data_IF_034021333824
#
_entry.id   IF_034021333824
#
_cell.length_a   1.000
_cell.length_b   1.000
_cell.length_c   1.000
_cell.angle_alpha   90.00
_cell.angle_beta   90.00
_cell.angle_gamma   90.00
#
_symmetry.space_group_name_H-M   'P 1'
#
loop_
_entity.id
_entity.type
_entity.pdbx_description
1 polymer ?
#
# COMPACT_ATOMS: atom_id res chain seq x y z
N UNK A 1 -3.27 -23.28 -24.41
CA UNK A 1 -2.48 -22.98 -24.79
C UNK A 1 -2.67 -21.89 -23.86
N UNK A 2 -2.10 -21.83 -24.08
CA UNK A 2 -2.11 -20.78 -23.53
C UNK A 2 -2.49 -20.48 -23.25
N UNK A 3 -2.24 -20.37 -23.15
CA UNK A 3 -2.07 -19.78 -23.14
C UNK A 3 -2.01 -18.87 -22.84
N UNK A 4 -1.68 -18.42 -22.89
CA UNK A 4 -1.95 -17.65 -22.65
C UNK A 4 -1.79 -16.97 -22.13
N UNK A 5 -2.09 -17.17 -22.77
CA UNK A 5 -1.81 -16.67 -22.11
C UNK A 5 -1.56 -16.01 -21.82
N UNK A 6 -1.99 -15.84 -21.68
CA UNK A 6 -1.64 -15.54 -20.98
C UNK A 6 -1.49 -14.58 -20.55
N UNK A 7 -2.23 -14.58 -21.31
CA UNK A 7 -1.78 -13.76 -20.23
C UNK A 7 -1.16 -13.02 -20.40
N UNK A 8 -2.02 -12.95 -20.33
CA UNK A 8 -1.47 -12.42 -20.52
C UNK A 8 -1.61 -11.29 -19.23
N UNK A 9 -2.16 -10.97 -19.94
CA UNK A 9 -1.61 -10.33 -19.25
C UNK A 9 -2.45 -10.15 -18.94
N UNK A 10 -2.09 -10.09 -18.48
CA UNK A 10 -2.03 -9.80 -17.82
C UNK A 10 -2.03 -9.18 -17.04
N UNK A 11 -2.66 -8.89 -17.46
CA UNK A 11 -2.12 -8.31 -16.65
C UNK A 11 -1.30 -7.29 -16.40
N UNK A 12 -1.53 -6.06 -17.27
CA UNK A 12 -0.51 -5.16 -17.04
C UNK A 12 -0.31 -4.53 -15.71
N UNK A 13 -1.30 -4.07 -15.24
CA UNK A 13 -1.38 -2.94 -13.93
C UNK A 13 -0.75 -4.08 -12.84
N UNK A 14 -0.47 -5.11 -12.73
CA UNK A 14 0.52 -6.24 -11.82
C UNK A 14 1.77 -5.80 -12.58
N UNK A 15 2.06 -5.15 -13.33
CA UNK A 15 3.64 -4.68 -13.95
C UNK A 15 3.90 -3.51 -13.32
N UNK A 16 3.33 -3.03 -12.48
CA UNK A 16 3.20 -1.42 -12.61
C UNK A 16 3.48 -1.41 -11.22
N UNK A 17 4.22 -1.76 -10.22
CA UNK A 17 4.06 -1.89 -8.97
C UNK A 17 4.70 -0.38 -8.20
N UNK A 18 4.28 0.57 -8.57
CA UNK A 18 4.94 1.86 -7.65
C UNK A 18 4.06 2.76 -7.35
N UNK A 19 2.87 2.13 -7.17
CA UNK A 19 2.06 2.52 -6.73
C UNK A 19 2.08 2.35 -5.07
N UNK A 20 1.47 2.99 -3.98
CA UNK A 20 1.27 2.38 -2.86
C UNK A 20 0.08 2.90 -1.49
N UNK A 21 -0.01 3.13 -0.69
CA UNK A 21 -0.92 3.74 0.18
C UNK A 21 -0.19 4.20 1.71
N UNK A 22 -0.79 5.10 1.73
CA UNK A 22 -0.87 5.78 2.59
C UNK A 22 -1.75 5.42 3.93
N UNK A 23 -1.22 5.12 5.83
CA UNK A 23 -2.58 4.52 6.76
C UNK A 23 -1.88 5.88 7.61
N UNK A 24 -2.24 7.05 7.12
CA UNK A 24 -1.64 7.52 8.07
C UNK A 24 -0.96 8.89 8.62
N UNK A 25 -0.70 10.23 9.33
CA UNK A 25 0.26 11.06 9.84
C UNK A 25 0.52 10.98 11.53
N UNK A 26 1.71 10.87 11.80
CA UNK A 26 1.89 10.77 13.72
C UNK A 26 2.83 11.48 13.80
N UNK A 27 2.86 12.01 15.06
CA UNK A 27 3.42 12.59 15.82
C UNK A 27 5.47 12.38 16.03
N UNK A 28 5.06 10.92 15.58
CA UNK A 28 6.57 10.67 16.15
C UNK A 28 6.84 9.26 15.08
N UNK A 29 7.96 8.97 14.99
CA UNK A 29 8.44 8.18 13.98
C UNK A 29 8.26 6.44 14.34
N UNK A 30 8.58 6.51 15.92
CA UNK A 30 7.50 5.33 16.49
C UNK A 30 6.38 4.95 16.29
N UNK A 31 5.38 6.00 16.13
CA UNK A 31 3.47 5.35 15.97
C UNK A 31 3.70 4.91 14.40
N UNK A 32 3.96 5.75 13.61
CA UNK A 32 4.34 5.55 12.48
C UNK A 32 4.62 4.32 11.77
N UNK A 33 5.88 3.73 12.63
CA UNK A 33 6.26 2.28 12.38
C UNK A 33 5.49 1.32 13.00
N UNK A 34 4.81 1.54 14.17
CA UNK A 34 4.13 0.73 14.96
C UNK A 34 3.01 0.40 13.85
N UNK A 35 2.42 1.41 13.24
CA UNK A 35 1.02 1.66 12.52
C UNK A 35 1.21 0.60 11.22
N UNK A 36 2.42 0.67 10.94
CA UNK A 36 2.97 0.00 9.30
C UNK A 36 2.46 -1.45 9.35
N UNK A 37 3.81 -2.04 10.98
CA UNK A 37 3.38 -3.18 11.52
C UNK A 37 2.15 -3.98 11.49
N UNK A 38 1.37 -3.23 12.42
CA UNK A 38 -0.05 -3.34 12.43
C UNK A 38 -0.97 -3.49 11.17
N UNK A 39 -0.98 -2.42 10.23
CA UNK A 39 -1.70 -2.41 8.92
C UNK A 39 -1.12 -3.84 7.88
N UNK A 40 0.32 -4.08 8.15
CA UNK A 40 0.83 -4.91 7.50
C UNK A 40 0.55 -6.49 7.92
N UNK A 41 -0.12 -6.68 9.03
CA UNK A 41 -0.23 -7.85 9.97
C UNK A 41 -2.06 -7.88 9.26
N UNK A 42 -2.84 -6.80 9.08
CA UNK A 42 -4.18 -6.77 9.01
C UNK A 42 -4.69 -6.82 7.90
N UNK A 43 -3.82 -7.10 7.10
CA UNK A 43 -3.99 -6.65 5.09
C UNK A 43 -2.65 -7.66 4.90
N UNK A 44 -2.64 -8.83 5.30
CA UNK A 44 -1.56 -9.92 4.67
C UNK A 44 -1.06 -10.05 3.42
N UNK A 45 -2.59 -10.03 2.47
CA UNK A 45 -2.85 -10.38 1.12
C UNK A 45 -2.39 -9.12 0.65
N UNK A 46 -2.98 -7.98 0.79
CA UNK A 46 -1.94 -7.21 -0.57
C UNK A 46 -1.29 -6.02 0.04
N UNK A 47 -0.85 -6.35 1.57
CA UNK A 47 0.21 -5.27 1.78
C UNK A 47 1.50 -5.99 2.56
N UNK A 48 1.30 -7.12 2.72
CA UNK A 48 2.13 -8.23 3.52
C UNK A 48 3.70 -8.08 2.72
N UNK A 49 3.57 -8.17 1.38
CA UNK A 49 5.11 -7.91 0.37
C UNK A 49 5.03 -7.15 0.19
N UNK A 50 4.79 -5.56 0.51
CA UNK A 50 5.00 -4.44 0.12
C UNK A 50 6.56 -3.96 0.99
N UNK A 51 7.12 -2.49 0.58
CA UNK A 51 7.95 -2.08 1.01
C UNK A 51 7.48 -0.89 2.48
N UNK A 52 7.91 -1.35 3.60
CA UNK A 52 6.88 -0.26 4.65
C UNK A 52 8.10 1.29 4.74
N UNK A 53 7.61 2.04 4.38
CA UNK A 53 8.23 3.44 4.75
C UNK A 53 7.59 4.38 5.85
N UNK A 54 8.99 4.85 6.45
CA UNK A 54 8.34 6.58 6.95
C UNK A 54 8.93 7.46 6.91
N UNK A 55 8.21 8.12 6.13
CA UNK A 55 8.81 9.49 5.60
C UNK A 55 8.07 10.81 6.31
N UNK A 56 9.28 11.44 6.71
CA UNK A 56 9.41 12.70 7.72
C UNK A 56 8.88 14.10 7.25
N UNK A 57 7.66 14.60 7.18
CA UNK A 57 7.15 15.83 6.68
C UNK A 57 7.21 16.94 7.56
N UNK A 58 7.11 18.20 7.11
CA UNK A 58 7.15 19.12 8.40
C UNK A 58 6.03 19.05 8.83
N UNK A 59 4.70 18.30 8.82
CA UNK A 59 3.58 17.79 9.84
C UNK A 59 3.89 16.41 10.60
N UNK A 60 4.60 15.91 10.37
CA UNK A 60 4.61 14.74 11.01
C UNK A 60 5.34 13.59 10.56
N UNK A 61 5.13 12.46 10.78
CA UNK A 61 6.26 10.95 10.26
C UNK A 61 4.78 10.16 9.23
N UNK A 62 5.15 10.40 8.34
CA UNK A 62 3.71 9.39 7.34
C UNK A 62 4.30 7.67 7.65
N UNK A 63 3.44 7.24 7.38
CA UNK A 63 3.19 5.72 7.42
C UNK A 63 3.11 5.14 5.99
N UNK A 64 3.85 5.12 5.00
CA UNK A 64 3.55 4.56 3.51
C UNK A 64 4.07 3.02 3.46
N UNK A 65 3.08 2.64 2.21
CA UNK A 65 3.49 0.89 1.80
C UNK A 65 3.71 1.14 0.66
N UNK A 66 4.44 1.12 -0.37
CA UNK A 66 5.31 1.49 -1.71
C UNK A 66 5.26 -0.35 -2.02
N UNK A 67 5.39 0.02 -3.54
CA UNK A 67 5.50 -1.38 -4.14
C UNK A 67 4.15 -2.14 -4.75
N UNK A 68 3.23 -1.70 -4.80
CA UNK A 68 2.16 -2.33 -5.53
C UNK A 68 1.68 -1.76 -6.58
N UNK A 69 0.66 -2.45 -7.19
CA UNK A 69 0.03 -1.92 -8.26
C UNK A 69 -1.10 -1.23 -7.70
N UNK A 70 -1.94 -0.45 -8.85
CA UNK A 70 -2.97 0.45 -8.45
C UNK A 70 -4.32 -0.31 -8.02
N UNK A 71 -4.24 -1.67 -8.41
CA UNK A 71 -5.31 -2.26 -7.88
C UNK A 71 -5.00 -2.52 -6.87
N UNK A 72 -3.71 -3.27 -6.08
CA UNK A 72 -3.56 -3.66 -5.25
C UNK A 72 -4.00 -2.58 -4.22
N UNK A 73 -3.45 -1.72 -4.30
CA UNK A 73 -3.35 -0.54 -3.44
C UNK A 73 -4.82 0.41 -3.46
N UNK A 74 -6.13 -0.03 -3.94
CA UNK A 74 -6.86 0.47 -4.27
C UNK A 74 -8.07 -0.65 -3.60
N UNK A 75 -7.68 -1.98 -3.45
CA UNK A 75 -8.28 -3.53 -2.66
C UNK A 75 -7.61 -3.18 -1.16
N UNK A 76 -6.55 -2.61 -0.97
CA UNK A 76 -6.08 -2.21 0.37
C UNK A 76 -6.85 -1.65 1.10
N UNK A 77 -6.96 -0.38 0.52
CA UNK A 77 -7.41 1.01 1.43
C UNK A 77 -9.09 0.42 1.22
N UNK A 78 -9.98 -0.15 0.44
CA UNK A 78 -10.90 -0.64 0.72
C UNK A 78 -11.15 -1.59 2.11
N UNK A 79 -10.26 -2.64 2.27
CA UNK A 79 -10.54 -3.57 3.13
C UNK A 79 -9.93 -2.66 4.40
N UNK A 80 -9.07 -1.69 4.27
CA UNK A 80 -8.58 -1.37 5.62
C UNK A 80 -10.01 -0.15 5.97
N UNK A 81 -10.35 0.28 5.58
CA UNK A 81 -11.90 1.14 5.71
C UNK A 81 -12.93 0.44 6.22
N UNK A 82 -13.06 -0.96 5.68
CA UNK A 82 -14.05 -1.56 6.90
C UNK A 82 -13.46 -2.05 8.12
N UNK A 83 -11.85 -2.00 8.28
CA UNK A 83 -11.52 -2.06 9.68
C UNK A 83 -10.87 -0.91 10.50
N UNK A 84 -11.73 0.41 9.80
CA UNK A 84 -11.51 1.82 10.47
C UNK A 84 -10.12 2.65 10.54
N UNK A 85 -9.55 2.03 9.80
CA UNK A 85 -7.97 2.19 9.63
C UNK A 85 -7.96 3.21 7.75
N UNK A 86 -7.37 4.77 8.22
CA UNK A 86 -7.38 5.81 7.63
C UNK A 86 -6.54 5.11 6.89
N UNK A 87 -6.88 5.34 5.35
CA UNK A 87 -5.91 4.33 3.58
C UNK A 87 -5.89 5.75 2.45
N UNK A 88 -5.34 5.85 1.64
CA UNK A 88 -5.50 6.50 0.91
C UNK A 88 -4.27 6.34 -0.42
N UNK A 89 -4.64 6.21 -1.10
CA UNK A 89 -3.78 5.45 -2.67
C UNK A 89 -2.89 6.68 -2.67
N UNK A 90 -1.46 6.29 -2.84
CA UNK A 90 -0.48 7.37 -3.37
C UNK A 90 -0.25 6.62 -4.86
N UNK A 91 -0.27 7.75 -5.71
CA UNK A 91 0.09 7.76 -7.27
C UNK A 91 1.50 7.84 -7.74
N UNK A 92 1.74 7.49 -7.96
CA UNK A 92 3.65 7.12 -8.85
C UNK A 92 3.80 8.77 -9.44
N UNK A 93 2.74 8.98 -9.94
CA UNK A 93 3.36 10.57 -10.86
C UNK A 93 2.62 12.00 -9.79
N UNK A 94 2.08 11.48 -8.33
CA UNK A 94 1.09 12.37 -7.78
C UNK A 94 1.52 11.96 -6.47
#
# INVERSE_FOLDING_TARGET
MLKQARLVSHNSSDEHKDWGVNVGRFGTRYAAEKMLIKTALAEMPTLGGSLRKVVKTKFGFEANFYGVSQVTAEQACRKLANRQIACSVINPSG
#
